data_IF_896227490966
#
_entry.id   IF_896227490966
#
_cell.length_a   1.000
_cell.length_b   1.000
_cell.length_c   1.000
_cell.angle_alpha   90.00
_cell.angle_beta   90.00
_cell.angle_gamma   90.00
#
_symmetry.space_group_name_H-M   'P 1'
#
loop_
_entity.id
_entity.type
_entity.pdbx_description
1 polymer ?
#
# COMPACT_ATOMS: atom_id res chain seq x y z
N UNK A 1 -22.50 14.44 12.80
CA UNK A 1 -23.28 13.36 11.62
C UNK A 1 -22.39 13.28 10.30
N UNK A 2 -21.70 13.98 9.54
CA UNK A 2 -21.07 13.30 8.73
C UNK A 2 -20.36 11.99 8.92
N UNK A 3 -19.33 12.21 9.99
CA UNK A 3 -18.55 11.02 10.48
C UNK A 3 -19.14 9.82 10.68
N UNK A 4 -20.40 10.16 11.74
CA UNK A 4 -20.75 9.32 12.40
C UNK A 4 -21.68 8.11 11.04
N UNK A 5 -22.21 8.81 10.09
CA UNK A 5 -22.98 8.27 8.62
C UNK A 5 -21.66 7.50 8.09
N UNK A 6 -20.75 8.09 7.82
CA UNK A 6 -19.09 7.49 6.81
C UNK A 6 -18.99 5.98 7.95
N UNK A 7 -18.83 6.30 9.31
CA UNK A 7 -18.50 4.91 9.99
C UNK A 7 -19.57 3.96 10.27
N UNK A 8 -20.52 4.48 10.29
CA UNK A 8 -21.93 2.93 10.17
C UNK A 8 -21.78 2.56 8.50
N UNK A 9 -21.69 3.49 7.52
CA UNK A 9 -21.39 3.29 5.92
C UNK A 9 -19.83 1.47 6.11
N UNK A 10 -18.72 1.98 7.08
CA UNK A 10 -17.72 1.21 7.00
C UNK A 10 -18.54 -0.55 7.63
N UNK A 11 -19.22 -0.22 8.57
CA UNK A 11 -19.72 -1.50 9.21
C UNK A 11 -20.25 -2.65 8.76
N UNK A 12 -21.20 -2.41 7.61
CA UNK A 12 -21.66 -3.43 6.62
C UNK A 12 -20.29 -3.87 5.62
N UNK A 13 -19.68 -3.02 4.99
CA UNK A 13 -18.43 -3.28 4.46
C UNK A 13 -17.72 -4.32 5.07
N UNK A 14 -17.15 -3.61 6.07
CA UNK A 14 -16.27 -4.60 7.42
C UNK A 14 -17.12 -6.29 7.58
N UNK A 15 -18.09 -6.25 7.22
CA UNK A 15 -18.53 -7.89 7.36
C UNK A 15 -18.85 -8.34 6.49
N UNK A 16 -18.85 -7.64 5.26
CA UNK A 16 -19.22 -8.20 3.78
C UNK A 16 -17.77 -9.09 3.39
N UNK A 17 -16.55 -7.82 3.87
CA UNK A 17 -14.89 -8.31 3.12
C UNK A 17 -14.61 -9.91 4.26
N UNK A 18 -14.62 -9.77 5.37
CA UNK A 18 -14.36 -10.54 6.95
C UNK A 18 -15.66 -11.90 6.11
N UNK A 19 -16.78 -12.00 6.24
CA UNK A 19 -17.41 -13.21 5.41
C UNK A 19 -16.48 -13.76 3.89
N UNK A 20 -16.29 -12.49 3.27
CA UNK A 20 -15.84 -12.93 1.59
C UNK A 20 -14.30 -13.98 2.19
N UNK A 21 -13.53 -13.53 3.29
CA UNK A 21 -12.26 -13.69 3.55
C UNK A 21 -12.17 -15.07 4.44
N UNK A 22 -13.09 -14.94 5.15
CA UNK A 22 -13.47 -16.28 5.32
C UNK A 22 -14.23 -17.76 4.82
N UNK A 23 -14.95 -17.11 3.85
CA UNK A 23 -15.68 -18.43 2.43
C UNK A 23 -13.95 -18.67 1.77
N UNK A 24 -13.39 -17.92 1.44
CA UNK A 24 -12.15 -18.18 0.47
C UNK A 24 -11.42 -18.84 1.37
N UNK A 25 -11.05 -18.69 2.38
CA UNK A 25 -10.40 -19.67 3.38
C UNK A 25 -10.92 -20.97 3.74
N UNK A 26 -12.04 -21.08 3.66
CA UNK A 26 -12.64 -22.49 3.82
C UNK A 26 -13.11 -22.99 2.37
N UNK A 27 -12.67 -22.54 1.79
CA UNK A 27 -13.27 -23.13 0.24
C UNK A 27 -11.39 -23.46 -0.30
N UNK A 28 -10.44 -23.55 0.34
CA UNK A 28 -9.17 -23.64 0.26
C UNK A 28 -8.72 -24.84 0.42
N UNK A 29 -8.30 -25.86 -0.70
CA UNK A 29 -8.20 -26.86 0.02
C UNK A 29 -6.73 -27.78 0.66
N UNK A 30 -7.53 -28.34 1.43
CA UNK A 30 -6.06 -28.83 2.88
C UNK A 30 -6.79 -28.66 4.19
N UNK A 31 -6.65 -29.73 4.71
CA UNK A 31 -6.36 -29.84 6.09
C UNK A 31 -5.69 -29.38 6.78
N UNK A 32 -6.29 -28.44 7.62
CA UNK A 32 -5.20 -27.73 8.56
C UNK A 32 -4.34 -28.55 9.46
N UNK A 33 -4.82 -29.84 10.05
CA UNK A 33 -4.36 -30.77 11.00
C UNK A 33 -3.64 -31.48 9.94
N UNK A 34 -3.53 -32.10 8.99
CA UNK A 34 -2.76 -32.54 7.72
C UNK A 34 -1.15 -31.37 7.37
N UNK A 35 -1.56 -30.38 7.39
CA UNK A 35 -0.50 -29.37 6.81
C UNK A 35 0.57 -29.06 8.53
N UNK A 36 -0.45 -29.13 9.51
CA UNK A 36 0.45 -29.43 10.76
C UNK A 36 1.44 -30.46 11.04
N UNK A 37 0.77 -31.82 10.57
CA UNK A 37 0.84 -32.83 10.25
C UNK A 37 2.34 -33.23 9.57
N UNK A 38 2.27 -32.53 8.30
CA UNK A 38 3.33 -32.60 7.24
C UNK A 38 4.81 -31.64 8.10
N UNK A 39 4.23 -30.48 8.55
CA UNK A 39 5.38 -29.53 9.11
C UNK A 39 6.26 -30.29 10.66
N UNK A 40 5.49 -31.25 10.88
CA UNK A 40 5.91 -31.91 12.33
C UNK A 40 5.36 -33.26 12.69
N UNK A 41 6.05 -34.16 11.71
CA UNK A 41 5.68 -35.49 11.55
C UNK A 41 5.96 -36.24 13.04
N UNK A 42 6.77 -36.01 14.03
CA UNK A 42 7.30 -36.40 15.55
C UNK A 42 5.99 -35.90 16.50
N UNK A 43 5.67 -34.60 15.91
CA UNK A 43 4.48 -34.37 17.10
C UNK A 43 2.94 -34.99 16.81
N UNK A 44 2.46 -35.07 16.11
CA UNK A 44 1.61 -35.95 15.98
C UNK A 44 1.57 -37.07 15.45
N UNK A 45 0.89 -38.25 16.51
CA UNK A 45 0.80 -39.49 16.15
C UNK A 45 -0.24 -39.68 15.48
N UNK A 46 -0.56 -40.65 14.91
CA UNK A 46 -1.49 -41.52 13.83
C UNK A 46 -2.74 -41.85 14.47
N UNK A 47 -2.91 -41.74 16.20
CA UNK A 47 -3.90 -42.14 17.10
C UNK A 47 -5.18 -41.35 16.77
N UNK A 48 -6.21 -41.96 16.45
CA UNK A 48 -7.74 -41.12 15.68
C UNK A 48 -8.32 -40.63 16.75
N UNK A 49 -7.66 -41.19 17.76
CA UNK A 49 -8.78 -40.43 19.12
C UNK A 49 -8.01 -38.71 18.92
N UNK A 50 -6.92 -38.85 19.19
CA UNK A 50 -6.31 -37.27 19.54
C UNK A 50 -6.50 -37.05 18.33
N UNK A 51 -6.73 -37.00 17.10
CA UNK A 51 -7.17 -36.70 16.14
C UNK A 51 -8.21 -36.13 15.86
N UNK A 52 -9.39 -36.58 16.66
CA UNK A 52 -10.53 -36.38 16.50
C UNK A 52 -10.51 -35.22 18.11
N UNK A 53 -9.50 -35.41 19.06
CA UNK A 53 -9.46 -34.55 20.24
C UNK A 53 -9.24 -32.86 19.44
N UNK A 54 -7.90 -33.04 18.83
CA UNK A 54 -7.48 -31.95 17.98
C UNK A 54 -8.29 -31.17 17.22
N UNK A 55 -9.17 -31.64 15.92
CA UNK A 55 -10.24 -31.42 15.70
C UNK A 55 -11.56 -30.68 16.45
N UNK A 56 -12.18 -31.39 17.66
CA UNK A 56 -12.95 -30.73 18.43
C UNK A 56 -12.09 -29.67 19.19
N UNK A 57 -10.78 -29.66 19.90
CA UNK A 57 -10.20 -28.54 19.94
C UNK A 57 -10.08 -27.36 18.89
N UNK A 58 -9.76 -27.02 17.69
CA UNK A 58 -9.88 -26.38 16.96
C UNK A 58 -11.08 -26.06 16.12
N UNK A 59 -12.25 -26.74 16.56
CA UNK A 59 -13.61 -26.08 15.95
C UNK A 59 -13.47 -26.88 14.85
N UNK A 60 -12.81 -27.51 13.91
CA UNK A 60 -12.74 -27.71 12.63
C UNK A 60 -13.75 -28.48 12.08
N UNK A 61 -15.00 -29.15 12.86
CA UNK A 61 -15.66 -29.92 12.07
C UNK A 61 -17.21 -28.69 12.53
N UNK A 62 -17.44 -28.22 13.05
CA UNK A 62 -18.20 -27.11 13.45
C UNK A 62 -18.82 -26.48 12.16
N UNK A 63 -20.26 -26.21 12.50
CA UNK A 63 -20.90 -25.33 11.66
C UNK A 63 -20.51 -24.19 10.97
N UNK A 64 -20.10 -24.01 9.59
CA UNK A 64 -19.31 -22.89 9.22
C UNK A 64 -19.83 -21.48 9.47
N UNK A 65 -20.87 -21.20 10.49
CA UNK A 65 -21.78 -19.62 10.84
C UNK A 65 -20.60 -19.76 12.30
N UNK A 66 -20.50 -20.57 12.62
CA UNK A 66 -20.06 -21.16 14.10
C UNK A 66 -18.57 -20.70 14.65
N UNK A 67 -17.99 -21.32 13.30
CA UNK A 67 -16.27 -21.17 12.91
C UNK A 67 -16.52 -19.56 12.46
N UNK A 68 -17.46 -18.86 11.74
CA UNK A 68 -17.04 -17.35 11.31
C UNK A 68 -17.46 -16.76 12.83
N UNK A 69 -17.92 -16.91 13.33
CA UNK A 69 -18.36 -16.31 14.45
C UNK A 69 -17.62 -16.50 15.95
N UNK A 70 -16.41 -17.25 15.95
CA UNK A 70 -15.58 -17.39 16.95
C UNK A 70 -14.09 -17.35 16.13
N UNK A 71 -13.96 -17.53 14.57
CA UNK A 71 -12.87 -16.53 14.59
C UNK A 71 -13.00 -15.05 14.27
N UNK A 72 -14.48 -14.59 14.27
CA UNK A 72 -14.17 -13.20 13.80
C UNK A 72 -14.04 -12.74 15.69
N UNK A 73 -14.42 -13.35 16.46
CA UNK A 73 -14.81 -13.05 18.10
C UNK A 73 -12.83 -13.17 18.49
N UNK A 74 -12.34 -13.56 17.91
CA UNK A 74 -10.78 -14.09 17.74
C UNK A 74 -10.05 -12.79 17.49
N UNK A 75 -10.45 -12.45 15.82
CA UNK A 75 -9.53 -11.22 14.99
C UNK A 75 -9.96 -10.08 16.09
N UNK A 76 -11.33 -9.81 16.55
CA UNK A 76 -11.70 -8.70 17.39
C UNK A 76 -11.17 -8.35 18.85
N UNK A 77 -10.11 -9.43 19.13
CA UNK A 77 -10.23 -9.70 20.26
C UNK A 77 -8.23 -9.71 20.42
N UNK A 78 -7.87 -9.83 19.14
CA UNK A 78 -6.63 -9.63 18.77
C UNK A 78 -5.54 -11.15 18.27
N UNK A 79 -6.26 -11.81 18.85
CA UNK A 79 -5.64 -12.82 18.84
C UNK A 79 -6.36 -13.74 17.39
N UNK A 80 -4.83 -13.16 16.69
CA UNK A 80 -4.75 -13.61 14.87
C UNK A 80 -4.15 -14.73 15.00
N UNK A 81 -4.42 -15.59 16.04
CA UNK A 81 -3.69 -17.16 16.01
C UNK A 81 -2.11 -17.23 15.31
N UNK A 82 -1.64 -18.04 15.34
CA UNK A 82 -0.33 -19.03 15.32
C UNK A 82 0.09 -18.92 13.72
N UNK A 83 1.35 -18.55 13.35
CA UNK A 83 1.48 -19.17 11.99
C UNK A 83 2.44 -20.65 11.92
N UNK A 84 1.96 -21.35 11.24
CA UNK A 84 2.67 -22.81 10.84
C UNK A 84 3.81 -22.56 10.58
N UNK A 85 3.86 -22.22 9.33
CA UNK A 85 5.34 -21.62 8.38
C UNK A 85 6.23 -21.00 9.42
N UNK A 86 5.97 -19.89 9.86
CA UNK A 86 7.08 -19.28 11.28
C UNK A 86 7.37 -19.73 12.30
N UNK A 87 6.60 -20.65 12.59
CA UNK A 87 6.17 -20.43 14.10
C UNK A 87 6.42 -19.89 15.25
N UNK A 88 5.59 -18.76 14.89
CA UNK A 88 5.62 -17.78 15.53
C UNK A 88 3.97 -16.88 15.76
N UNK A 89 3.39 -15.89 16.88
CA UNK A 89 2.50 -15.47 16.51
C UNK A 89 2.12 -14.46 15.46
N UNK A 90 1.14 -14.65 14.79
CA UNK A 90 1.14 -13.77 13.77
C UNK A 90 0.87 -12.32 13.98
N UNK A 91 0.30 -11.87 15.33
CA UNK A 91 0.20 -10.37 15.63
C UNK A 91 1.86 -10.09 15.59
N UNK A 92 2.80 -11.00 16.15
CA UNK A 92 4.06 -10.78 15.81
C UNK A 92 5.13 -10.45 14.91
N UNK A 93 4.69 -11.07 13.72
CA UNK A 93 4.92 -11.03 12.31
C UNK A 93 4.57 -10.02 11.87
N UNK A 94 3.08 -9.88 12.16
CA UNK A 94 2.87 -8.84 11.23
C UNK A 94 3.50 -7.21 12.05
N UNK A 95 3.57 -6.70 13.09
CA UNK A 95 4.31 -5.85 14.24
C UNK A 95 5.66 -5.86 13.51
N UNK A 96 6.31 -7.05 13.25
CA UNK A 96 7.89 -7.02 13.16
C UNK A 96 7.60 -6.18 11.12
N UNK A 97 7.22 -6.49 10.64
CA UNK A 97 6.85 -6.64 8.95
C UNK A 97 6.29 -5.00 8.35
N UNK A 98 5.39 -4.94 9.30
CA UNK A 98 4.56 -3.30 8.58
C UNK A 98 5.36 -2.24 8.94
N UNK A 99 6.22 -1.70 9.69
CA UNK A 99 7.23 -0.79 9.96
C UNK A 99 7.99 -0.60 8.38
N UNK A 100 8.59 -2.09 8.29
CA UNK A 100 9.03 -2.17 6.75
C UNK A 100 8.54 -1.62 5.71
N UNK A 101 7.33 -2.31 5.28
CA UNK A 101 6.35 -1.65 4.34
C UNK A 101 6.34 -0.10 4.42
N UNK A 102 5.88 0.06 5.64
CA UNK A 102 5.38 1.97 5.97
C UNK A 102 7.33 2.35 5.55
N UNK A 103 8.45 1.97 5.78
CA UNK A 103 9.56 3.01 5.57
C UNK A 103 9.43 2.73 4.02
N UNK A 104 9.38 1.81 3.42
CA UNK A 104 9.27 1.59 1.57
C UNK A 104 8.67 2.46 1.31
N UNK A 105 7.04 2.24 1.45
CA UNK A 105 6.38 2.78 0.78
C UNK A 105 6.21 4.64 0.85
N UNK A 106 6.34 5.22 2.19
CA UNK A 106 6.45 6.19 2.60
C UNK A 106 7.30 7.07 1.82
N UNK A 107 8.79 6.30 2.05
CA UNK A 107 9.77 6.82 1.06
C UNK A 107 9.71 7.10 -0.52
N UNK A 108 8.96 5.99 -1.12
CA UNK A 108 8.94 5.74 -2.32
C UNK A 108 7.45 7.12 -2.60
N UNK A 109 6.38 6.76 -1.89
CA UNK A 109 5.81 8.36 -2.18
C UNK A 109 6.00 9.77 -2.25
N UNK A 110 6.86 9.96 -1.06
CA UNK A 110 8.09 10.90 -0.95
C UNK A 110 8.66 11.16 -2.12
N UNK A 111 9.64 9.90 -2.83
CA UNK A 111 10.30 10.32 -4.01
C UNK A 111 9.53 10.79 -5.01
N UNK A 112 7.87 10.13 -5.21
CA UNK A 112 7.13 10.53 -6.09
C UNK A 112 6.77 11.93 -6.39
N UNK A 113 6.46 12.32 -5.26
CA UNK A 113 6.17 14.08 -5.22
C UNK A 113 7.11 14.51 -5.31
N UNK A 114 8.43 14.41 -4.85
CA UNK A 114 9.71 15.41 -5.27
C UNK A 114 9.66 15.74 -6.60
N UNK A 115 9.42 14.30 -7.71
CA UNK A 115 9.43 14.35 -8.87
C UNK A 115 8.73 14.61 -9.61
N UNK A 116 7.10 14.48 -9.30
CA UNK A 116 6.07 14.12 -10.17
C UNK A 116 5.17 15.97 -9.95
N UNK A 117 6.02 16.87 -8.67
CA UNK A 117 5.00 17.78 -8.58
C UNK A 117 6.26 19.15 -9.42
N UNK A 118 7.29 18.98 -9.58
CA UNK A 118 7.48 19.64 -10.22
C UNK A 118 7.43 19.87 -11.90
N UNK A 119 7.82 18.51 -12.43
CA UNK A 119 7.60 18.20 -13.64
C UNK A 119 6.14 18.53 -14.50
N UNK A 120 5.25 18.12 -13.25
CA UNK A 120 3.68 17.93 -13.77
C UNK A 120 3.53 19.81 -14.00
N UNK A 121 3.81 20.05 -12.73
CA UNK A 121 4.29 22.02 -12.82
C UNK A 121 4.73 22.73 -14.44
N UNK A 122 6.10 22.45 -14.65
CA UNK A 122 6.60 22.92 -15.72
C UNK A 122 5.96 21.83 -17.14
N UNK A 123 5.11 21.16 -17.32
CA UNK A 123 4.70 20.37 -18.07
C UNK A 123 3.35 21.38 -18.40
N UNK A 124 2.36 21.45 -17.48
CA UNK A 124 1.55 22.36 -17.89
C UNK A 124 1.99 24.11 -18.07
N UNK A 125 2.77 24.19 -17.64
CA UNK A 125 2.99 25.92 -18.08
C UNK A 125 3.67 25.77 -19.18
N UNK A 126 4.49 25.18 -19.95
CA UNK A 126 4.94 24.87 -20.83
C UNK A 126 4.37 23.99 -21.85
N UNK A 127 2.99 23.87 -21.47
CA UNK A 127 2.16 23.10 -22.56
C UNK A 127 2.59 23.04 -24.16
N UNK A 128 2.64 22.48 -24.87
CA UNK A 128 2.72 21.84 -26.25
C UNK A 128 4.35 21.89 -26.43
N UNK A 129 5.25 22.41 -25.44
CA UNK A 129 6.58 22.22 -25.64
C UNK A 129 7.91 21.08 -25.26
N UNK A 130 9.10 21.44 -25.93
CA UNK A 130 9.47 19.68 -26.21
C UNK A 130 9.72 18.88 -24.91
N UNK A 131 9.92 19.47 -23.78
CA UNK A 131 9.68 19.03 -22.29
C UNK A 131 8.05 18.66 -22.06
N UNK A 132 6.97 18.91 -22.29
CA UNK A 132 6.20 18.76 -22.43
C UNK A 132 5.62 17.46 -23.18
N UNK A 133 6.28 17.29 -24.63
CA UNK A 133 6.09 16.09 -24.78
C UNK A 133 6.71 14.81 -24.34
N UNK A 134 8.07 15.08 -24.01
CA UNK A 134 9.01 14.30 -23.60
C UNK A 134 8.44 13.87 -22.22
N UNK A 135 8.22 14.78 -21.05
CA UNK A 135 7.44 14.17 -20.24
C UNK A 135 6.06 13.34 -20.33
N UNK A 136 5.34 13.52 -21.09
CA UNK A 136 4.11 12.47 -21.72
C UNK A 136 4.62 11.36 -21.81
N UNK A 137 5.60 11.39 -23.10
CA UNK A 137 6.33 9.96 -23.98
C UNK A 137 6.44 9.20 -22.39
N UNK A 138 7.60 9.75 -21.36
CA UNK A 138 8.18 9.32 -20.19
C UNK A 138 6.94 8.49 -19.77
N UNK A 139 5.98 9.06 -19.03
CA UNK A 139 4.61 8.97 -18.42
C UNK A 139 3.79 7.41 -19.18
N UNK A 140 3.79 7.39 -20.18
CA UNK A 140 3.13 6.51 -20.93
C UNK A 140 4.17 5.18 -20.60
N UNK A 141 5.86 5.69 -20.72
CA UNK A 141 6.40 4.21 -21.07
C UNK A 141 6.33 3.84 -19.74
N UNK A 142 6.40 4.52 -18.60
CA UNK A 142 5.95 4.35 -17.22
C UNK A 142 5.60 3.26 -16.85
N UNK A 143 4.06 3.83 -17.14
CA UNK A 143 2.66 2.92 -17.32
C UNK A 143 2.85 2.17 -17.63
N UNK A 144 3.27 1.66 -19.20
CA UNK A 144 3.11 0.54 -19.86
C UNK A 144 4.41 -0.49 -19.40
N UNK A 145 5.24 -0.46 -18.58
CA UNK A 145 6.24 -1.41 -18.24
C UNK A 145 5.78 -2.28 -16.85
N UNK A 146 5.81 -3.42 -16.86
CA UNK A 146 5.40 -4.01 -15.77
C UNK A 146 6.55 -3.62 -14.78
N UNK A 147 6.06 -3.48 -13.18
CA UNK A 147 6.95 -2.91 -12.20
C UNK A 147 8.24 -3.71 -12.02
N UNK A 148 7.52 -4.91 -11.97
CA UNK A 148 8.89 -6.11 -11.59
C UNK A 148 10.22 -6.35 -12.88
N UNK A 149 9.65 -5.59 -13.81
CA UNK A 149 10.51 -5.76 -15.12
C UNK A 149 11.41 -4.62 -14.91
N UNK A 150 10.85 -3.08 -14.52
CA UNK A 150 11.69 -1.76 -14.41
C UNK A 150 12.42 -2.44 -12.72
N UNK A 151 12.08 -3.47 -12.17
CA UNK A 151 12.92 -3.93 -10.73
C UNK A 151 14.17 -4.35 -10.74
N UNK A 152 13.76 -5.51 -12.14
CA UNK A 152 14.96 -5.90 -12.14
C UNK A 152 16.05 -5.47 -13.51
N UNK A 153 15.66 -4.84 -14.30
CA UNK A 153 16.77 -3.69 -15.01
C UNK A 153 17.17 -2.75 -14.10
N UNK A 154 16.39 -2.15 -12.91
CA UNK A 154 17.24 -1.39 -11.88
C UNK A 154 17.73 -1.83 -11.52
N UNK A 155 18.09 -3.25 -10.72
CA UNK A 155 18.98 -4.06 -10.22
C UNK A 155 19.96 -4.57 -11.25
N UNK A 156 19.81 -5.13 -11.99
CA UNK A 156 21.23 -5.09 -13.82
C UNK A 156 22.19 -3.98 -13.68
N UNK A 157 21.34 -2.59 -13.72
CA UNK A 157 22.23 -1.28 -14.13
C UNK A 157 23.07 -1.10 -12.51
N UNK A 158 22.11 -0.93 -11.60
CA UNK A 158 22.47 -0.22 -10.63
C UNK A 158 23.35 -1.06 -9.40
N UNK A 159 23.03 -1.90 -9.25
CA UNK A 159 23.39 -2.98 -8.13
C UNK A 159 24.61 -3.73 -8.58
N UNK A 160 24.20 -4.65 -10.13
CA UNK A 160 25.01 -5.29 -10.57
C UNK A 160 26.29 -4.83 -11.49
N UNK A 161 25.99 -4.22 -12.16
CA UNK A 161 26.78 -3.74 -13.46
C UNK A 161 28.01 -2.28 -12.16
N UNK A 162 26.85 -1.38 -12.28
CA UNK A 162 27.77 0.12 -11.32
C UNK A 162 27.67 -0.09 -9.95
N UNK A 163 27.42 -1.56 -9.36
CA UNK A 163 27.71 -1.90 -7.69
C UNK A 163 26.99 -0.57 -6.70
N UNK A 164 26.38 0.42 -7.16
CA UNK A 164 25.82 1.62 -6.20
C UNK A 164 25.29 1.51 -5.03
N UNK A 165 24.10 0.18 -5.54
CA UNK A 165 23.22 -0.12 -3.98
C UNK A 165 23.52 -1.55 -3.62
N UNK A 166 22.83 -2.47 -3.02
CA UNK A 166 22.93 -4.05 -2.54
C UNK A 166 22.01 -3.99 -3.66
N UNK A 167 22.18 -5.74 -4.05
CA UNK A 167 21.03 -6.04 -4.87
C UNK A 167 19.45 -6.63 -4.10
N UNK A 168 19.70 -7.18 -2.94
CA UNK A 168 18.42 -7.28 -2.14
C UNK A 168 18.47 -7.11 -0.49
N UNK A 169 17.57 -7.20 -0.13
CA UNK A 169 17.57 -7.47 1.57
C UNK A 169 17.28 -5.85 1.81
N UNK A 170 17.16 -5.68 3.62
CA UNK A 170 17.29 -4.62 4.31
C UNK A 170 18.36 -4.41 4.99
N UNK A 171 19.61 -4.96 5.26
CA UNK A 171 20.15 -4.63 5.63
C UNK A 171 21.35 -5.66 5.72
N UNK A 172 22.89 -5.63 5.42
CA UNK A 172 24.04 -6.15 5.35
C UNK A 172 23.91 -6.95 6.48
N UNK A 173 24.71 -8.20 7.20
CA UNK A 173 24.87 -8.93 8.04
C UNK A 173 25.78 -8.61 8.55
N UNK A 174 26.52 -8.39 9.66
CA UNK A 174 27.37 -7.54 10.52
C UNK A 174 28.07 -6.64 10.33
N UNK A 175 27.30 -5.45 10.05
CA UNK A 175 27.84 -4.32 10.30
C UNK A 175 27.14 -3.84 11.40
N UNK A 176 27.98 -2.94 12.26
CA UNK A 176 28.15 -2.61 13.72
C UNK A 176 28.15 -0.86 13.80
N UNK A 177 28.12 -0.42 14.49
CA UNK A 177 27.74 1.16 14.79
C UNK A 177 27.22 1.67 14.67
N UNK A 178 26.37 2.62 15.23
CA UNK A 178 24.75 3.09 14.28
C UNK A 178 24.64 4.34 12.81
N UNK A 179 26.26 5.24 13.36
CA UNK A 179 26.07 4.95 11.37
C UNK A 179 25.70 4.04 10.12
N UNK A 180 27.19 3.34 10.25
CA UNK A 180 27.19 2.22 9.29
C UNK A 180 25.89 1.60 9.34
N UNK A 181 25.44 1.36 10.34
CA UNK A 181 23.73 0.87 10.12
C UNK A 181 22.75 1.47 9.45
N UNK A 182 22.78 2.89 10.05
CA UNK A 182 21.54 3.72 9.03
C UNK A 182 22.35 3.91 7.73
N UNK A 183 23.04 4.03 7.30
CA UNK A 183 24.20 4.32 6.12
C UNK A 183 23.63 3.19 5.11
N UNK A 184 24.02 2.18 5.61
CA UNK A 184 23.62 0.83 5.57
C UNK A 184 22.31 0.67 4.63
N UNK A 185 21.58 0.94 5.73
CA UNK A 185 19.82 0.73 5.55
C UNK A 185 19.24 1.31 4.40
N UNK A 186 19.82 2.95 4.24
CA UNK A 186 19.81 3.96 3.83
C UNK A 186 20.09 3.64 1.99
N UNK A 187 21.40 2.53 1.86
CA UNK A 187 21.41 2.04 0.67
C UNK A 187 20.79 0.92 0.35
N UNK A 188 20.37 -0.04 1.32
CA UNK A 188 19.34 -0.57 0.37
C UNK A 188 17.79 -0.59 0.39
N UNK A 189 17.21 0.82 0.86
CA UNK A 189 16.18 1.49 0.79
C UNK A 189 16.16 2.65 -0.82
N UNK A 190 16.93 2.69 -0.70
CA UNK A 190 17.08 3.78 -2.05
C UNK A 190 16.74 3.24 -3.21
N UNK A 191 17.21 1.84 -3.65
CA UNK A 191 16.41 1.56 -5.24
C UNK A 191 15.37 0.81 -5.27
N UNK A 192 14.61 -0.02 -4.43
CA UNK A 192 13.65 -0.34 -4.13
C UNK A 192 12.15 1.01 -3.85
N UNK A 193 12.76 2.22 -3.47
CA UNK A 193 12.00 3.37 -3.53
C UNK A 193 11.57 4.22 -4.51
N UNK A 194 12.73 4.30 -4.84
CA UNK A 194 12.95 5.06 -6.08
C UNK A 194 12.51 4.22 -7.59
N UNK A 195 12.28 2.86 -7.72
CA UNK A 195 11.78 2.04 -8.65
C UNK A 195 10.05 2.47 -8.53
N UNK A 196 10.00 1.80 -6.81
CA UNK A 196 9.01 1.76 -6.29
C UNK A 196 7.95 3.17 -6.52
N UNK A 197 8.56 4.51 -6.21
CA UNK A 197 7.90 5.89 -6.76
C UNK A 197 7.88 6.28 -8.10
N UNK A 198 8.44 5.64 -8.90
CA UNK A 198 9.11 6.13 -10.72
C UNK A 198 7.50 5.86 -11.17
N UNK A 199 7.17 4.36 -10.55
CA UNK A 199 5.70 4.53 -10.96
C UNK A 199 4.60 5.37 -11.16
N UNK A 200 4.62 5.93 -9.32
CA UNK A 200 3.72 6.67 -8.97
C UNK A 200 3.98 8.08 -9.90
N UNK A 201 5.19 8.36 -10.26
CA UNK A 201 5.80 9.46 -11.44
C UNK A 201 4.33 9.93 -12.37
N UNK A 202 4.86 8.60 -12.93
CA UNK A 202 4.01 8.65 -14.23
C UNK A 202 2.28 8.98 -14.27
N UNK A 203 1.97 8.25 -13.23
CA UNK A 203 0.64 8.88 -12.91
C UNK A 203 0.20 10.08 -12.11
N UNK A 204 0.89 10.87 -11.40
CA UNK A 204 0.41 12.39 -10.90
C UNK A 204 1.20 13.16 -11.26
N UNK A 205 2.43 13.11 -12.38
CA UNK A 205 2.48 14.38 -13.27
C UNK A 205 1.06 14.16 -13.95
N UNK A 206 0.41 13.46 -14.77
CA UNK A 206 -0.55 13.60 -15.53
C UNK A 206 -1.62 14.01 -15.17
N UNK A 207 -1.87 13.93 -13.88
CA UNK A 207 -2.89 14.56 -12.81
C UNK A 207 -2.61 15.93 -12.45
N UNK A 208 -1.32 15.94 -12.04
CA UNK A 208 -1.16 17.58 -11.88
C UNK A 208 -1.20 18.61 -12.97
N UNK A 209 -0.45 18.05 -14.14
CA UNK A 209 -0.39 18.66 -15.57
C UNK A 209 -1.68 19.22 -15.79
N UNK A 210 -2.69 17.55 -16.32
CA UNK A 210 -4.54 18.49 -16.18
C UNK A 210 -5.07 19.48 -15.11
N UNK A 211 -5.14 19.05 -14.15
CA UNK A 211 -5.50 20.00 -13.26
C UNK A 211 -5.15 21.60 -12.99
N UNK A 212 -3.41 21.37 -13.87
CA UNK A 212 -2.98 22.60 -13.19
C UNK A 212 -3.97 23.54 -14.69
N UNK A 213 -3.52 22.69 -15.82
CA UNK A 213 -4.27 23.54 -17.63
C UNK A 213 -5.95 23.78 -17.10
N UNK A 214 -6.70 23.05 -15.98
CA UNK A 214 -8.13 23.04 -16.43
C UNK A 214 -7.82 24.55 -15.54
N UNK A 215 -7.55 25.03 -14.56
CA UNK A 215 -7.48 26.00 -13.33
C UNK A 215 -6.85 27.15 -14.56
N UNK A 216 -5.91 27.40 -15.23
CA UNK A 216 -5.48 28.17 -15.84
C UNK A 216 -6.18 28.93 -17.11
N UNK A 217 -7.00 28.03 -17.39
CA UNK A 217 -8.14 28.05 -18.35
C UNK A 217 -9.30 29.13 -17.70
N UNK A 218 -9.23 29.15 -15.99
CA UNK A 218 -10.35 30.09 -15.62
C UNK A 218 -10.45 31.45 -15.87
N UNK A 219 -11.63 32.00 -15.79
CA UNK A 219 -11.69 33.83 -15.98
C UNK A 219 -10.42 34.52 -15.35
N UNK A 220 -10.89 34.02 -13.52
CA UNK A 220 -9.74 34.56 -12.23
C UNK A 220 -8.36 34.47 -12.66
N UNK A 221 -8.29 33.89 -13.17
CA UNK A 221 -6.50 33.41 -13.62
C UNK A 221 -6.35 34.73 -15.27
N UNK A 222 -7.38 34.68 -15.83
CA UNK A 222 -7.25 35.10 -17.12
C UNK A 222 -7.32 37.09 -16.54
N UNK A 223 -8.33 37.31 -15.57
CA UNK A 223 -8.26 38.63 -14.92
C UNK A 223 -7.15 38.83 -14.52
N UNK A 224 -6.51 37.75 -13.69
CA UNK A 224 -5.25 38.16 -12.96
C UNK A 224 -3.69 38.76 -13.95
N UNK A 225 -4.17 38.12 -15.36
CA UNK A 225 -3.44 38.34 -16.34
C UNK A 225 -3.39 39.42 -16.35
N UNK A 226 -4.67 40.13 -16.97
CA UNK A 226 -5.22 41.23 -17.14
C UNK A 226 -4.52 42.48 -16.41
N UNK A 227 -4.94 42.43 -15.53
CA UNK A 227 -4.19 43.28 -14.15
C UNK A 227 -2.91 43.69 -13.81
N UNK A 228 -2.21 42.80 -15.05
CA UNK A 228 -1.13 43.37 -15.09
C UNK A 228 0.38 42.29 -14.04
N UNK A 229 -0.42 41.36 -12.85
CA UNK A 229 0.25 40.32 -12.21
C UNK A 229 1.08 39.71 -13.08
N UNK A 230 2.64 39.31 -12.49
CA UNK A 230 3.89 38.74 -12.86
C UNK A 230 2.94 37.02 -13.40
N UNK A 231 3.70 36.58 -14.31
CA UNK A 231 3.41 35.35 -14.55
C UNK A 231 3.60 34.27 -13.37
N UNK A 232 4.96 34.04 -12.92
CA UNK A 232 5.07 33.61 -11.73
C UNK A 232 4.26 33.59 -10.50
N UNK A 233 3.88 34.94 -10.17
CA UNK A 233 2.69 35.02 -8.98
C UNK A 233 1.18 34.50 -9.41
N UNK A 234 0.88 34.45 -10.73
CA UNK A 234 -0.36 34.23 -11.02
C UNK A 234 -0.39 32.77 -10.80
N UNK A 235 0.96 32.18 -11.57
CA UNK A 235 1.10 30.43 -11.36
C UNK A 235 0.98 30.21 -10.01
N UNK A 236 1.43 30.60 -9.18
CA UNK A 236 2.35 30.06 -7.78
C UNK A 236 0.75 29.98 -7.02
N UNK A 237 0.88 31.69 -6.95
CA UNK A 237 -0.67 32.56 -5.99
C UNK A 237 -2.01 31.65 -6.49
N UNK A 238 -2.53 32.00 -8.00
CA UNK A 238 -3.82 32.03 -8.26
C UNK A 238 -4.47 31.10 -8.68
N UNK A 239 -3.08 29.87 -9.47
CA UNK A 239 -3.54 29.15 -10.23
C UNK A 239 -2.98 27.57 -9.03
N UNK A 240 -1.49 27.38 -8.79
CA UNK A 240 -1.13 26.36 -8.43
C UNK A 240 -2.12 25.91 -7.25
N UNK A 241 -2.67 26.41 -6.73
CA UNK A 241 -3.04 26.86 -4.97
C UNK A 241 -4.42 26.11 -5.10
N UNK A 242 -4.98 26.45 -6.69
CA UNK A 242 -6.71 25.76 -6.92
C UNK A 242 -6.62 24.12 -6.92
N UNK A 243 -5.37 24.16 -8.46
CA UNK A 243 -5.26 23.21 -8.78
C UNK A 243 -4.35 22.01 -7.77
N UNK A 244 -3.94 22.45 -6.54
CA UNK A 244 -3.88 21.16 -5.51
C UNK A 244 -4.49 20.74 -4.96
N UNK A 245 -6.30 21.39 -5.09
CA UNK A 245 -7.11 20.58 -4.07
C UNK A 245 -7.63 18.98 -5.02
N UNK A 246 -7.92 19.10 -6.38
CA UNK A 246 -8.08 17.48 -6.72
C UNK A 246 -6.09 16.51 -6.30
N UNK A 247 -5.68 17.10 -6.60
CA UNK A 247 -4.41 16.28 -6.02
C UNK A 247 -4.06 16.04 -4.91
N UNK A 248 -4.30 16.77 -3.87
CA UNK A 248 -4.21 16.91 -2.47
C UNK A 248 -5.45 15.26 -2.25
N UNK A 249 -6.44 14.93 -2.80
CA UNK A 249 -7.58 14.04 -2.95
C UNK A 249 -6.70 13.01 -3.49
N UNK A 250 -6.13 13.46 -4.33
CA UNK A 250 -5.24 11.49 -4.60
C UNK A 250 -4.46 11.25 -3.70
N UNK A 251 -3.78 12.14 -3.56
CA UNK A 251 -2.59 11.65 -2.30
C UNK A 251 -3.72 11.30 -1.57
N UNK A 252 -4.49 11.58 -0.33
CA UNK A 252 -5.11 11.34 0.58
C UNK A 252 -5.57 9.81 0.31
N UNK A 253 -6.07 9.72 -0.64
CA UNK A 253 -6.27 8.24 -1.05
C UNK A 253 -5.50 7.30 -1.62
N UNK A 254 -4.14 7.36 -1.53
CA UNK A 254 -2.97 6.75 -1.56
C UNK A 254 -2.76 6.13 -0.24
N UNK A 255 -3.29 6.81 1.00
CA UNK A 255 -2.69 6.03 2.54
C UNK A 255 -2.84 5.01 2.68
N UNK A 256 -4.18 4.28 2.42
CA UNK A 256 -4.54 2.89 2.57
C UNK A 256 -3.49 1.66 1.19
N UNK A 257 -2.70 2.74 0.40
CA UNK A 257 -1.72 1.76 -0.18
C UNK A 257 -0.03 1.62 0.51
N UNK A 258 -0.30 2.73 1.52
CA UNK A 258 1.17 2.42 2.46
C UNK A 258 1.41 1.46 3.40
N UNK A 259 -0.12 0.63 4.00
CA UNK A 259 -0.17 -0.68 4.90
C UNK A 259 -0.22 -1.76 3.66
N UNK A 260 -0.71 -1.86 2.51
CA UNK A 260 -0.73 -2.89 1.85
C UNK A 260 0.02 -3.92 0.96
N UNK A 261 1.59 -2.96 1.33
CA UNK A 261 2.84 -3.66 0.99
C UNK A 261 2.96 -3.36 -0.94
N UNK A 262 4.29 -3.28 -1.06
CA UNK A 262 4.51 -3.40 -2.49
C UNK A 262 4.58 -4.59 -2.63
N UNK A 263 4.15 -5.71 -3.11
CA UNK A 263 4.13 -7.49 -3.01
C UNK A 263 5.22 -7.70 -4.15
N UNK A 264 5.37 -7.15 -5.49
CA UNK A 264 5.95 -7.40 -6.38
C UNK A 264 7.58 -6.53 -5.70
N UNK A 265 7.41 -5.35 -5.52
CA UNK A 265 9.15 -4.82 -5.31
C UNK A 265 9.40 -5.70 -3.72
N UNK A 266 8.74 -5.70 -2.79
CA UNK A 266 8.97 -6.58 -1.87
C UNK A 266 9.87 -7.95 -2.12
N UNK A 267 9.15 -8.31 -3.29
CA UNK A 267 9.47 -9.71 -3.54
C UNK A 267 10.65 -9.58 -4.69
N UNK A 268 10.85 -8.80 -5.39
CA UNK A 268 12.15 -8.77 -6.21
C UNK A 268 13.23 -8.46 -5.35
N UNK A 269 13.48 -7.16 -4.64
CA UNK A 269 14.55 -6.50 -3.72
C UNK A 269 14.39 -7.49 -2.32
N UNK A 270 13.73 -8.73 -2.73
CA UNK A 270 13.73 -9.81 -0.76
C UNK A 270 13.36 -8.75 0.13
N UNK A 271 12.73 -7.47 0.40
CA UNK A 271 13.05 -6.77 1.18
C UNK A 271 11.42 -7.65 2.06
N UNK A 272 11.60 -7.12 3.63
CA UNK A 272 10.98 -7.90 4.70
C UNK A 272 10.10 -7.49 4.78
N UNK A 273 8.83 -7.34 3.99
CA UNK A 273 7.60 -6.44 4.34
C UNK A 273 6.12 -7.14 4.39
N UNK A 274 5.37 -6.34 4.53
CA UNK A 274 3.65 -7.39 4.47
C UNK A 274 3.25 -7.80 3.18
N UNK A 275 3.85 -7.48 1.97
CA UNK A 275 3.23 -8.05 0.45
C UNK A 275 4.55 -9.27 0.55
N UNK A 276 5.45 -8.97 0.65
CA UNK A 276 6.33 -10.56 1.06
C UNK A 276 5.72 -11.54 1.97
N UNK A 277 5.49 -10.88 3.06
CA UNK A 277 4.98 -11.77 4.25
C UNK A 277 3.55 -12.42 3.82
N UNK A 278 2.95 -12.14 3.07
CA UNK A 278 1.51 -12.32 2.52
C UNK A 278 1.40 -13.37 1.59
N UNK A 279 2.50 -13.01 0.55
CA UNK A 279 3.06 -13.71 -0.31
C UNK A 279 3.36 -15.52 -0.09
N UNK A 280 4.37 -15.04 0.64
CA UNK A 280 4.74 -16.10 1.75
C UNK A 280 4.03 -17.05 1.85
N UNK A 281 2.80 -16.38 2.82
CA UNK A 281 2.11 -17.31 3.54
C UNK A 281 0.96 -18.00 2.42
N UNK A 282 0.61 -17.32 1.72
CA UNK A 282 -0.30 -18.22 0.05
C UNK A 282 0.60 -19.30 -0.28
N UNK A 283 1.86 -19.14 -0.55
CA UNK A 283 2.71 -19.92 -1.60
C UNK A 283 3.08 -20.99 -0.31
N UNK A 284 3.21 -21.32 1.06
CA UNK A 284 3.50 -21.84 1.66
C UNK A 284 2.40 -22.70 2.55
N UNK A 285 0.63 -22.37 2.03
CA UNK A 285 -0.31 -23.04 2.54
C UNK A 285 -0.38 -22.30 4.10
N UNK A 286 -0.06 -21.44 4.48
CA UNK A 286 -0.25 -21.08 5.96
C UNK A 286 -1.21 -20.04 6.06
N UNK A 287 -2.56 -20.86 5.44
CA UNK A 287 -3.97 -20.05 5.73
C UNK A 287 -4.39 -19.20 6.95
N UNK A 288 -3.40 -19.23 7.80
CA UNK A 288 -3.71 -18.60 9.37
C UNK A 288 -3.11 -17.35 9.33
N UNK A 289 -2.27 -17.13 9.04
CA UNK A 289 -0.94 -15.69 8.55
C UNK A 289 -1.65 -15.38 7.00
N UNK A 290 -2.08 -16.18 6.42
CA UNK A 290 -2.98 -15.25 5.32
C UNK A 290 -4.35 -14.67 5.50
N UNK A 291 -4.57 -15.04 6.44
CA UNK A 291 -6.11 -14.57 6.25
C UNK A 291 -5.90 -13.14 7.39
N UNK A 292 -5.16 -13.43 8.18
CA UNK A 292 -4.88 -12.56 9.37
C UNK A 292 -4.47 -11.48 8.89
N UNK A 293 -3.64 -11.88 7.58
CA UNK A 293 -2.87 -10.18 7.02
C UNK A 293 -3.77 -9.71 6.48
N UNK A 294 -4.18 -10.21 5.40
CA UNK A 294 -5.79 -9.97 4.67
C UNK A 294 -6.85 -9.26 5.86
N UNK A 295 -6.89 -9.82 7.04
CA UNK A 295 -8.34 -9.21 7.71
C UNK A 295 -7.50 -7.78 7.99
N UNK A 296 -6.05 -8.10 8.80
CA UNK A 296 -5.86 -7.02 9.13
C UNK A 296 -5.45 -5.43 8.03
N UNK A 297 -5.36 -6.33 6.99
CA UNK A 297 -5.23 -4.71 6.00
C UNK A 297 -6.15 -4.65 5.64
N UNK A 298 -7.66 -5.56 5.58
CA UNK A 298 -8.56 -4.83 5.21
C UNK A 298 -9.04 -3.92 6.56
N UNK A 299 -8.75 -3.93 7.76
CA UNK A 299 -9.43 -2.87 8.73
C UNK A 299 -8.59 -1.85 8.62
N UNK A 300 -7.28 -1.91 8.23
CA UNK A 300 -6.26 -0.55 8.25
C UNK A 300 -6.94 -0.17 6.80
N UNK A 301 -7.19 -0.36 5.62
CA UNK A 301 -8.06 -0.14 4.63
C UNK A 301 -8.73 0.40 5.21
N UNK A 302 -9.98 0.17 5.56
CA UNK A 302 -11.02 0.34 5.93
C UNK A 302 -11.14 1.89 6.93
N UNK A 303 -10.05 1.98 8.10
CA UNK A 303 -9.77 3.03 8.99
C UNK A 303 -8.86 4.09 7.98
N UNK A 304 -7.92 3.81 6.75
CA UNK A 304 -7.06 4.74 6.24
C UNK A 304 -7.96 5.61 5.17
N UNK A 305 -9.32 4.61 4.61
CA UNK A 305 -10.22 5.63 4.08
C UNK A 305 -11.15 6.24 4.78
N UNK A 306 -11.42 6.51 6.10
CA UNK A 306 -12.13 7.37 7.16
C UNK A 306 -11.00 8.30 7.25
N UNK A 307 -10.28 7.99 7.32
CA UNK A 307 -8.96 9.42 7.15
C UNK A 307 -8.80 9.89 6.23
N UNK A 308 -8.62 9.60 4.95
CA UNK A 308 -8.42 9.98 4.03
C UNK A 308 -9.70 10.71 3.59
N UNK A 309 -11.18 10.25 3.69
CA UNK A 309 -12.47 11.64 3.68
C UNK A 309 -12.54 12.21 4.75
N UNK A 310 -11.30 12.44 6.26
CA UNK A 310 -11.81 13.23 7.10
C UNK A 310 -10.42 14.40 6.46
N UNK A 311 -9.73 13.99 5.63
CA UNK A 311 -8.47 15.08 5.16
C UNK A 311 -9.46 15.51 4.24
N UNK A 312 -9.79 14.83 3.08
CA UNK A 312 -10.48 15.35 2.19
C UNK A 312 -11.88 16.74 2.73
N UNK A 313 -12.22 16.57 3.30
CA UNK A 313 -13.46 17.51 4.43
C UNK A 313 -12.64 18.77 4.82
N UNK A 314 -11.49 18.42 5.29
CA UNK A 314 -10.91 19.29 5.84
C UNK A 314 -10.17 20.45 4.89
N UNK A 315 -9.45 19.73 3.25
CA UNK A 315 -9.37 21.02 2.63
C UNK A 315 -10.42 21.35 1.73
N UNK A 316 -11.34 20.61 1.47
CA UNK A 316 -11.62 21.10 0.61
C UNK A 316 -13.88 21.40 1.23
N UNK A 317 -14.10 22.03 2.27
CA UNK A 317 -15.38 22.22 2.53
C UNK A 317 -16.43 22.32 1.99
N UNK A 318 -16.79 22.61 0.73
CA UNK A 318 -17.57 22.60 0.27
C UNK A 318 -18.44 21.55 -0.32
N UNK A 319 -17.46 20.53 -0.12
CA UNK A 319 -18.61 18.81 0.00
C UNK A 319 -19.10 18.58 1.21
N UNK A 320 -18.94 18.93 2.32
CA UNK A 320 -19.89 19.34 3.38
C UNK A 320 -21.22 19.72 3.23
N UNK A 321 -21.53 21.15 2.11
CA UNK A 321 -22.22 21.71 1.57
C UNK A 321 -23.43 21.36 0.67
N UNK A 322 -22.66 20.53 -0.21
CA UNK A 322 -23.05 20.25 -1.74
C UNK A 322 -24.20 19.33 -1.03
N UNK A 323 -24.32 18.21 -0.58
CA UNK A 323 -25.07 17.22 0.08
C UNK A 323 -26.58 17.77 0.28
N UNK A 324 -27.07 18.89 1.09
CA UNK A 324 -28.33 19.67 1.29
C UNK A 324 -29.22 19.78 0.36
N UNK A 325 -28.88 19.72 -0.96
CA UNK A 325 -29.82 19.69 -2.23
C UNK A 325 -29.70 18.57 -3.06
N UNK A 326 -30.00 17.47 -2.80
CA UNK A 326 -30.78 16.58 -3.67
C UNK A 326 -31.71 16.25 -2.60
#
# INVERSE_FOLDING_TARGET
MYFLKRFLELVPIFFAISIIIFVIMNSMPGDPLLQMRMQNPRAMTNDPERMKELREYYHLDDPLPVKYFTWLKSVLTGDLGYSSMYKSPVIDLIASRLPNTLVLTITAWLIGLVFALPIGIISAVKKYSTFDYATTIFAFIGISLPGFWFALIAIIIFSVNLGWFPVSGMATYGITGFWNIFSDRVRHLVLPAFVLGLVQVASWVRYIRTSLLEVLDQDYVRTAYAKGVPDRKVIIKHALKNAMIPIITIIALDIPYFFGGALIIETVFSWPGMGRLMYNAVISSDYNLAISCLMFLAIITLISNLVADFLYVMVDPRIRMGRKGA
#
